data_IF_680428949188
#
_entry.id   IF_680428949188
#
_cell.length_a   1.000
_cell.length_b   1.000
_cell.length_c   1.000
_cell.angle_alpha   90.00
_cell.angle_beta   90.00
_cell.angle_gamma   90.00
#
_symmetry.space_group_name_H-M   'P 1'
#
loop_
_entity.id
_entity.type
_entity.pdbx_description
1 polymer ?
#
# COMPACT_ATOMS: atom_id res chain seq x y z
N UNK A 1 30.65 -25.05 21.53
CA UNK A 1 29.98 -25.11 22.41
C UNK A 1 28.68 -24.22 21.74
N UNK A 2 27.55 -25.30 21.85
CA UNK A 2 25.64 -24.62 21.47
C UNK A 2 26.06 -23.17 20.50
N UNK A 3 25.62 -23.67 19.42
CA UNK A 3 25.07 -22.64 19.15
C UNK A 3 23.45 -22.69 19.15
N UNK A 4 23.07 -21.57 19.50
CA UNK A 4 21.34 -21.24 19.89
C UNK A 4 20.88 -21.22 18.58
N UNK A 5 20.58 -22.33 18.00
CA UNK A 5 19.33 -22.03 17.19
C UNK A 5 18.24 -21.82 17.73
N UNK A 6 17.87 -20.28 17.48
CA UNK A 6 16.76 -20.06 17.83
C UNK A 6 15.73 -19.99 17.36
N UNK A 7 14.69 -20.88 17.48
CA UNK A 7 13.47 -21.73 17.23
C UNK A 7 12.60 -20.50 16.74
N UNK A 8 12.90 -19.07 16.49
CA UNK A 8 11.78 -18.12 15.94
C UNK A 8 12.55 -17.80 14.23
N UNK A 9 13.34 -18.38 13.88
CA UNK A 9 13.70 -17.96 12.51
C UNK A 9 13.04 -18.17 11.07
N UNK A 10 11.15 -18.41 11.17
CA UNK A 10 10.96 -18.84 10.37
C UNK A 10 9.89 -17.79 10.80
N UNK A 11 9.80 -16.32 10.88
CA UNK A 11 9.21 -15.24 10.76
C UNK A 11 8.91 -15.05 9.47
N UNK A 12 7.74 -15.53 8.29
CA UNK A 12 7.31 -15.13 6.86
C UNK A 12 6.93 -14.04 7.06
N UNK A 13 8.28 -12.65 6.73
CA UNK A 13 7.45 -11.57 6.44
C UNK A 13 6.70 -11.27 5.43
N UNK A 14 5.38 -10.94 5.95
CA UNK A 14 4.42 -10.26 5.51
C UNK A 14 4.72 -9.74 3.76
N UNK A 15 4.39 -9.82 2.57
CA UNK A 15 4.81 -9.89 1.45
C UNK A 15 3.61 -8.54 0.90
N UNK A 16 3.74 -7.41 0.46
CA UNK A 16 3.15 -6.70 -0.36
C UNK A 16 3.32 -6.51 -1.74
N UNK A 17 2.27 -7.12 -2.93
CA UNK A 17 2.75 -7.13 -4.45
C UNK A 17 2.55 -5.66 -5.04
N UNK A 18 3.05 -4.99 -5.55
CA UNK A 18 2.61 -3.82 -6.35
C UNK A 18 2.65 -4.21 -7.73
N UNK A 19 1.25 -4.98 -8.10
CA UNK A 19 1.12 -4.92 -9.78
C UNK A 19 -0.01 -3.65 -10.09
N UNK A 20 -0.06 -3.97 -11.92
CA UNK A 20 -0.75 -2.82 -12.39
C UNK A 20 0.09 -2.59 -14.01
N UNK A 21 -0.60 -1.92 -14.89
CA UNK A 21 -0.20 -1.70 -15.75
C UNK A 21 1.37 -0.94 -16.03
N UNK A 22 1.91 -1.32 -17.43
CA UNK A 22 3.15 -0.09 -17.36
C UNK A 22 2.49 0.97 -17.72
N UNK A 23 3.20 2.01 -17.11
CA UNK A 23 3.25 3.24 -16.96
C UNK A 23 2.15 4.17 -15.89
N UNK A 24 2.01 2.82 -15.14
CA UNK A 24 0.69 3.54 -13.93
C UNK A 24 0.97 3.89 -12.70
N UNK A 25 2.66 3.92 -12.81
CA UNK A 25 3.05 4.68 -11.04
C UNK A 25 3.69 3.57 -10.40
N UNK A 26 3.87 2.51 -10.34
CA UNK A 26 4.37 1.82 -9.25
C UNK A 26 5.83 1.68 -9.04
N UNK A 27 6.62 2.25 -9.47
CA UNK A 27 8.07 2.37 -9.17
C UNK A 27 8.35 3.19 -8.54
N UNK A 28 7.25 4.60 -9.15
CA UNK A 28 7.61 5.93 -8.53
C UNK A 28 6.84 5.75 -7.14
N UNK A 29 5.70 5.26 -6.99
CA UNK A 29 5.22 5.20 -5.51
C UNK A 29 6.22 4.40 -4.92
N UNK A 30 6.65 3.22 -5.13
CA UNK A 30 7.43 2.58 -4.10
C UNK A 30 8.70 4.12 -3.91
N UNK A 31 9.59 4.08 -4.84
CA UNK A 31 10.29 5.10 -4.61
C UNK A 31 10.47 6.61 -3.46
N UNK A 32 8.99 7.25 -3.64
CA UNK A 32 8.44 8.25 -3.33
C UNK A 32 8.08 7.87 -1.33
N UNK A 33 7.47 6.67 -1.39
CA UNK A 33 7.27 6.41 0.00
C UNK A 33 8.19 5.48 0.63
N UNK A 34 9.57 5.24 0.64
CA UNK A 34 10.27 3.97 0.86
C UNK A 34 11.79 4.88 0.83
N UNK A 35 12.20 5.38 -0.01
CA UNK A 35 13.42 6.29 -0.48
C UNK A 35 13.31 7.70 -0.49
N UNK A 36 11.91 8.22 0.09
CA UNK A 36 11.95 9.72 0.28
C UNK A 36 12.30 10.18 -1.25
N UNK A 37 12.03 9.47 -2.16
CA UNK A 37 11.92 10.60 -3.47
C UNK A 37 11.32 11.42 -4.10
N UNK A 38 12.14 12.83 -4.39
CA UNK A 38 10.93 13.51 -4.41
C UNK A 38 9.92 13.21 -5.70
N UNK A 39 8.72 13.85 -5.85
CA UNK A 39 7.91 13.48 -6.85
C UNK A 39 8.39 13.98 -8.37
N UNK A 40 9.31 15.25 -8.30
CA UNK A 40 9.57 15.34 -9.79
C UNK A 40 10.91 14.55 -10.17
N UNK A 41 11.66 14.29 -9.58
CA UNK A 41 12.50 13.22 -9.79
C UNK A 41 12.27 11.94 -10.35
N UNK A 42 10.92 11.63 -9.79
CA UNK A 42 10.35 10.23 -10.38
C UNK A 42 9.69 10.01 -12.01
N UNK A 43 9.96 11.50 -12.63
CA UNK A 43 9.93 11.29 -14.06
C UNK A 43 10.95 10.93 -14.90
N UNK A 44 11.86 10.88 -13.77
CA UNK A 44 13.60 10.78 -14.58
C UNK A 44 13.56 8.77 -14.60
N UNK A 45 12.36 8.25 -13.96
CA UNK A 45 12.80 6.74 -13.94
C UNK A 45 12.76 5.66 -15.32
N UNK A 46 13.55 5.19 -15.58
CA UNK A 46 13.54 4.23 -16.05
C UNK A 46 12.55 3.13 -16.24
N UNK A 47 12.37 2.50 -17.39
CA UNK A 47 11.04 1.27 -17.13
C UNK A 47 11.88 0.09 -16.38
N UNK A 48 10.94 -0.10 -15.29
CA UNK A 48 11.15 -1.91 -14.40
C UNK A 48 10.86 -2.84 -15.73
N UNK A 49 12.12 -3.50 -15.63
CA UNK A 49 12.68 -4.51 -16.80
C UNK A 49 12.43 -6.15 -15.76
N UNK A 50 12.66 -6.04 -14.49
CA UNK A 50 13.46 -6.75 -13.04
C UNK A 50 11.97 -6.89 -12.24
N UNK A 51 11.87 -7.88 -11.46
CA UNK A 51 11.26 -7.15 -10.35
C UNK A 51 12.13 -6.85 -9.21
N UNK A 52 12.21 -5.99 -8.86
CA UNK A 52 12.55 -5.02 -7.54
C UNK A 52 12.32 -5.68 -6.36
N UNK A 53 12.74 -6.34 -6.03
CA UNK A 53 12.57 -6.52 -4.06
C UNK A 53 13.06 -5.27 -3.51
N UNK A 54 12.45 -5.30 -2.63
CA UNK A 54 12.61 -3.74 -1.02
C UNK A 54 12.13 -4.78 -0.12
N UNK A 55 13.37 -4.77 1.14
CA UNK A 55 13.09 -5.19 2.31
C UNK A 55 13.27 -3.90 2.44
N UNK A 56 11.90 -3.86 3.99
CA UNK A 56 11.99 -2.50 4.25
C UNK A 56 11.05 -3.36 5.91
N UNK A 57 12.71 -3.03 6.86
CA UNK A 57 12.62 -3.20 7.94
C UNK A 57 13.60 -2.58 8.75
N UNK A 58 12.33 -1.44 9.18
CA UNK A 58 13.38 -0.12 9.63
C UNK A 58 12.66 -0.36 10.73
N UNK A 59 11.89 -1.10 11.39
CA UNK A 59 11.11 -1.33 12.91
C UNK A 59 10.91 -2.73 13.09
N UNK A 60 10.75 -2.89 14.15
CA UNK A 60 10.36 -4.49 14.96
C UNK A 60 8.98 -4.26 14.33
N UNK A 61 8.29 -3.49 14.10
CA UNK A 61 6.54 -3.00 13.62
C UNK A 61 6.71 -3.22 12.46
N UNK A 62 7.27 -2.55 11.70
CA UNK A 62 7.20 -2.64 9.96
C UNK A 62 8.49 -3.38 9.38
N UNK A 63 7.74 -4.71 9.29
CA UNK A 63 8.78 -5.78 8.95
C UNK A 63 8.22 -6.63 7.94
N UNK A 64 8.38 -5.56 6.19
CA UNK A 64 7.41 -6.68 5.21
C UNK A 64 8.64 -6.52 4.13
N UNK A 65 8.29 -7.00 3.11
CA UNK A 65 8.68 -7.13 1.69
C UNK A 65 7.81 -6.35 0.76
N UNK A 66 8.36 -5.31 -0.05
CA UNK A 66 7.53 -5.12 -1.09
C UNK A 66 8.13 -5.99 -2.67
N UNK A 67 7.50 -6.24 -3.33
CA UNK A 67 8.02 -6.31 -4.86
C UNK A 67 6.82 -6.16 -5.72
N UNK A 68 7.81 -4.79 -6.48
CA UNK A 68 7.46 -4.42 -7.54
C UNK A 68 7.46 -5.06 -8.77
N UNK A 69 6.17 -5.55 -9.87
CA UNK A 69 6.30 -6.13 -10.53
C UNK A 69 6.34 -5.90 -12.14
N UNK A 70 6.92 -5.80 -13.04
CA UNK A 70 7.31 -4.87 -14.28
C UNK A 70 5.71 -5.09 -14.92
N UNK A 71 5.16 -4.12 -15.63
CA UNK A 71 4.05 -3.90 -16.09
C UNK A 71 3.97 -5.09 -17.37
N UNK A 72 4.87 -5.54 -17.99
CA UNK A 72 4.85 -6.31 -18.69
C UNK A 72 5.08 -7.46 -18.66
N UNK A 73 5.40 -8.11 -17.35
CA UNK A 73 5.20 -9.16 -17.14
C UNK A 73 3.54 -9.90 -17.97
N UNK A 74 3.99 -11.22 -18.49
CA UNK A 74 2.66 -11.99 -19.08
C UNK A 74 2.53 -13.02 -17.82
N UNK A 75 1.48 -12.90 -17.17
CA UNK A 75 1.04 -13.30 -16.13
C UNK A 75 0.87 -15.34 -16.29
N UNK A 76 0.89 -15.41 -17.78
CA UNK A 76 1.13 -16.84 -18.05
C UNK A 76 2.54 -17.30 -18.24
N UNK A 77 3.93 -16.56 -18.18
CA UNK A 77 5.40 -17.51 -18.44
C UNK A 77 5.02 -18.43 -17.43
N UNK A 78 5.43 -19.79 -17.37
CA UNK A 78 5.77 -20.75 -16.85
C UNK A 78 7.15 -20.62 -15.79
N UNK A 79 7.75 -20.23 -16.33
CA UNK A 79 9.07 -19.74 -15.65
C UNK A 79 8.79 -18.80 -14.52
N UNK A 80 7.10 -18.35 -13.89
CA UNK A 80 7.87 -17.46 -12.65
C UNK A 80 6.77 -18.52 -12.24
N UNK A 81 6.96 -19.21 -10.12
CA UNK A 81 6.19 -19.46 -9.45
C UNK A 81 5.12 -18.66 -8.95
N UNK A 82 4.36 -18.01 -9.59
CA UNK A 82 3.51 -17.23 -9.34
C UNK A 82 2.70 -18.40 -8.10
N UNK A 83 2.54 -19.24 -8.34
CA UNK A 83 1.99 -19.80 -6.48
C UNK A 83 2.47 -19.65 -5.44
N UNK A 84 3.71 -19.57 -5.42
CA UNK A 84 4.93 -19.82 -4.23
C UNK A 84 4.85 -18.54 -3.73
N UNK A 85 4.51 -17.62 -5.01
CA UNK A 85 4.60 -15.88 -4.54
C UNK A 85 3.04 -15.38 -3.70
N UNK A 86 2.14 -15.51 -4.25
CA UNK A 86 0.57 -15.00 -3.87
C UNK A 86 0.60 -15.94 -2.40
N UNK A 87 1.22 -17.43 -2.19
CA UNK A 87 0.87 -18.22 -1.01
C UNK A 87 1.84 -17.39 0.38
N UNK A 88 2.47 -16.57 0.16
CA UNK A 88 3.12 -15.65 1.34
C UNK A 88 3.05 -14.22 1.13
N UNK A 89 1.72 -13.90 0.07
CA UNK A 89 1.45 -12.37 0.24
C UNK A 89 0.54 -12.04 1.32
N UNK A 90 0.89 -11.51 1.67
CA UNK A 90 -0.61 -10.64 2.55
C UNK A 90 -1.47 -9.90 2.07
N UNK A 91 -0.82 -9.05 0.94
CA UNK A 91 -1.40 -7.98 0.45
C UNK A 91 -1.26 -7.76 -0.81
N UNK A 92 -2.01 -7.24 -1.53
CA UNK A 92 -2.02 -7.02 -3.45
C UNK A 92 -2.33 -5.72 -3.60
N UNK A 93 -1.38 -4.79 -3.76
CA UNK A 93 -1.68 -3.45 -4.14
C UNK A 93 -2.03 -3.34 -6.00
N UNK A 94 -2.86 -3.37 -6.73
CA UNK A 94 -3.71 -3.17 -7.96
C UNK A 94 -3.77 -1.17 -8.12
N UNK A 95 -2.21 -1.12 -8.61
CA UNK A 95 -2.43 0.50 -9.61
C UNK A 95 -2.90 0.39 -10.82
N UNK A 96 -4.13 1.89 -10.37
CA UNK A 96 -4.83 2.01 -12.09
C UNK A 96 -4.53 3.43 -12.32
N UNK A 97 -4.03 3.57 -13.24
CA UNK A 97 -4.11 4.96 -14.02
C UNK A 97 -5.18 5.80 -14.00
N UNK A 98 -5.62 6.74 -13.49
CA UNK A 98 -7.10 7.43 -13.61
C UNK A 98 -6.73 8.50 -14.77
N UNK A 99 -5.64 8.98 -15.06
CA UNK A 99 -5.54 9.51 -16.77
C UNK A 99 -5.35 9.29 -17.89
N UNK A 100 -5.02 7.52 -18.22
CA UNK A 100 -5.62 6.70 -19.42
C UNK A 100 -6.50 5.98 -19.40
N UNK A 101 -6.78 5.08 -20.49
CA UNK A 101 -8.32 4.43 -20.74
C UNK A 101 -7.80 2.91 -19.78
N UNK A 102 -8.17 2.73 -18.50
CA UNK A 102 -8.75 2.06 -17.65
C UNK A 102 -9.32 0.80 -17.85
N UNK A 103 -9.78 0.46 -19.10
CA UNK A 103 -10.78 -0.55 -19.27
C UNK A 103 -9.08 -2.06 -19.32
N UNK A 104 -8.62 -1.76 -20.32
CA UNK A 104 -7.35 -3.05 -20.35
C UNK A 104 -7.03 -2.89 -18.66
N UNK A 105 -6.92 -2.20 -17.24
CA UNK A 105 -6.65 -1.95 -16.50
C UNK A 105 -7.25 -3.08 -15.40
N UNK A 106 -8.89 -2.82 -15.76
CA UNK A 106 -9.93 -4.08 -15.36
C UNK A 106 -9.85 -5.00 -15.51
N UNK A 107 -9.42 -5.49 -16.86
CA UNK A 107 -9.32 -6.63 -16.85
C UNK A 107 -8.07 -7.63 -16.41
N UNK A 108 -7.61 -6.72 -16.63
CA UNK A 108 -5.77 -7.33 -16.20
C UNK A 108 -6.09 -7.43 -14.19
N UNK A 109 -6.89 -6.90 -13.42
CA UNK A 109 -6.89 -6.79 -12.16
C UNK A 109 -8.02 -7.42 -12.47
N UNK A 110 -8.99 -8.04 -12.93
CA UNK A 110 -10.30 -9.03 -12.84
C UNK A 110 -9.34 -10.54 -13.21
N UNK A 111 -8.38 -10.64 -13.90
CA UNK A 111 -7.61 -12.01 -13.80
C UNK A 111 -6.33 -11.95 -12.90
N UNK A 112 -5.74 -11.08 -12.31
CA UNK A 112 -5.09 -10.97 -11.07
C UNK A 112 -5.55 -11.29 -9.76
N UNK A 113 -6.69 -10.74 -9.60
CA UNK A 113 -7.36 -11.40 -8.76
C UNK A 113 -7.77 -12.65 -8.50
N UNK A 114 -8.21 -13.19 -9.23
CA UNK A 114 -9.13 -14.60 -9.49
C UNK A 114 -7.66 -15.32 -9.31
N UNK A 115 -7.07 -14.97 -9.66
CA UNK A 115 -5.70 -16.00 -9.81
C UNK A 115 -5.15 -15.79 -7.85
N UNK A 116 -5.10 -14.97 -7.84
CA UNK A 116 -4.13 -14.67 -6.29
C UNK A 116 -5.18 -15.32 -5.27
N UNK A 117 -6.56 -14.81 -5.60
CA UNK A 117 -7.80 -15.59 -4.65
C UNK A 117 -7.65 -17.44 -4.60
N UNK A 118 -7.72 -17.77 -5.43
CA UNK A 118 -7.57 -19.39 -5.98
C UNK A 118 -6.00 -19.63 -5.50
N UNK A 119 -5.10 -19.24 -5.00
CA UNK A 119 -3.57 -19.49 -4.51
C UNK A 119 -4.09 -19.29 -2.86
N UNK A 120 -4.16 -18.34 -3.05
CA UNK A 120 -4.51 -17.78 -1.10
C UNK A 120 -5.76 -16.69 -0.90
N UNK A 121 -6.69 -17.27 -0.60
CA UNK A 121 -8.37 -17.01 -0.37
C UNK A 121 -8.15 -15.47 0.71
N UNK A 122 -7.13 -15.35 1.83
CA UNK A 122 -6.55 -14.41 2.79
C UNK A 122 -5.69 -12.91 2.34
N UNK A 123 -5.38 -13.05 1.24
CA UNK A 123 -4.97 -11.80 0.48
C UNK A 123 -6.00 -10.45 0.87
N UNK A 124 -5.32 -9.96 1.14
CA UNK A 124 -5.99 -8.04 0.96
C UNK A 124 -5.97 -7.79 -0.42
N UNK A 125 -7.26 -7.41 -0.81
CA UNK A 125 -6.90 -6.71 -2.57
C UNK A 125 -7.42 -5.59 -2.20
N UNK A 126 -6.05 -4.51 -2.36
CA UNK A 126 -6.33 -3.24 -2.26
C UNK A 126 -6.18 -2.47 -3.94
N UNK A 127 -6.95 -1.45 -4.35
CA UNK A 127 -6.84 -0.40 -5.45
C UNK A 127 -6.16 0.49 -5.45
N UNK A 128 -5.49 1.11 -6.31
CA UNK A 128 -4.84 2.40 -6.12
C UNK A 128 -5.31 3.52 -7.54
N UNK A 129 -6.39 4.20 -7.14
CA UNK A 129 -6.54 5.04 -8.25
C UNK A 129 -5.58 6.18 -8.45
N UNK A 130 -4.82 5.53 -9.50
CA UNK A 130 -3.46 6.55 -9.22
C UNK A 130 -3.61 7.65 -10.70
N UNK A 131 -2.97 8.41 -10.21
CA UNK A 131 -2.77 10.07 -10.96
C UNK A 131 -4.04 10.82 -10.63
N UNK A 132 -4.20 10.52 -9.77
CA UNK A 132 -5.36 11.85 -9.09
C UNK A 132 -5.67 13.10 -9.31
N UNK A 133 -4.47 13.71 -9.45
CA UNK A 133 -3.66 14.90 -9.40
C UNK A 133 -4.01 15.96 -10.38
N UNK A 134 -4.59 15.38 -11.68
CA UNK A 134 -4.76 16.02 -13.07
C UNK A 134 -6.50 15.81 -12.79
N UNK A 135 -6.95 15.65 -12.28
CA UNK A 135 -8.52 15.36 -12.26
C UNK A 135 -9.29 16.64 -10.68
N UNK A 136 -10.48 17.03 -11.78
CA UNK A 136 -11.48 17.57 -10.99
C UNK A 136 -12.08 16.45 -9.82
N UNK A 137 -12.53 17.57 -8.34
CA UNK A 137 -13.32 16.48 -7.78
C UNK A 137 -14.05 15.67 -7.74
N UNK A 138 -15.09 16.37 -8.89
CA UNK A 138 -16.50 15.31 -9.50
C UNK A 138 -16.00 14.44 -10.26
N UNK A 139 -15.12 14.60 -11.28
CA UNK A 139 -14.21 13.66 -12.17
C UNK A 139 -13.81 12.57 -11.25
N UNK A 140 -13.11 12.98 -10.07
CA UNK A 140 -12.46 11.87 -9.01
C UNK A 140 -13.82 10.61 -8.18
N UNK A 141 -14.63 11.06 -8.08
CA UNK A 141 -15.73 10.29 -7.72
C UNK A 141 -16.50 9.96 -8.77
N UNK A 142 -16.92 10.55 -9.92
CA UNK A 142 -17.33 9.82 -10.98
C UNK A 142 -15.96 8.28 -11.58
N UNK A 143 -14.96 8.77 -11.23
CA UNK A 143 -13.67 7.60 -12.09
C UNK A 143 -13.70 6.41 -10.65
N UNK A 144 -13.68 7.12 -9.45
CA UNK A 144 -14.05 5.98 -8.68
C UNK A 144 -15.00 5.16 -8.34
N UNK A 145 -16.43 5.71 -8.43
CA UNK A 145 -17.87 5.30 -8.68
C UNK A 145 -17.64 4.10 -9.53
N UNK A 146 -17.45 4.90 -11.10
CA UNK A 146 -17.15 3.84 -12.15
C UNK A 146 -16.49 2.48 -12.23
N UNK A 147 -15.29 2.76 -11.72
CA UNK A 147 -14.13 1.65 -11.50
C UNK A 147 -14.95 0.66 -10.40
N UNK A 148 -15.23 1.16 -9.38
CA UNK A 148 -15.98 0.46 -8.34
C UNK A 148 -17.04 -0.35 -8.28
N UNK A 149 -17.93 0.05 -9.57
CA UNK A 149 -19.06 -0.68 -10.33
C UNK A 149 -18.68 -1.91 -11.02
N UNK A 150 -17.72 -1.86 -12.08
CA UNK A 150 -17.21 -2.46 -12.82
C UNK A 150 -16.22 -3.52 -12.65
N UNK A 151 -15.48 -3.22 -11.41
CA UNK A 151 -14.52 -3.94 -11.16
C UNK A 151 -15.69 -5.21 -9.70
N UNK A 152 -16.59 -4.74 -9.36
CA UNK A 152 -17.15 -5.56 -8.53
C UNK A 152 -17.94 -6.37 -9.73
N UNK A 153 -18.79 -6.00 -10.33
CA UNK A 153 -19.67 -6.07 -10.98
C UNK A 153 -18.96 -7.46 -12.35
N UNK A 154 -17.50 -7.23 -12.85
CA UNK A 154 -16.76 -8.35 -13.23
C UNK A 154 -16.58 -9.58 -11.89
N UNK A 155 -16.45 -9.18 -10.76
CA UNK A 155 -16.32 -10.09 -10.13
C UNK A 155 -17.27 -11.08 -9.61
N UNK A 156 -18.65 -10.20 -9.33
CA UNK A 156 -19.99 -10.87 -9.20
C UNK A 156 -20.52 -12.01 -10.79
N UNK A 157 -19.55 -11.72 -11.64
CA UNK A 157 -20.13 -12.49 -12.69
C UNK A 157 -19.04 -14.11 -12.96
N UNK A 158 -18.65 -13.81 -12.25
CA UNK A 158 -17.24 -14.92 -11.70
C UNK A 158 -17.64 -15.97 -10.74
N UNK A 159 -18.51 -15.33 -10.01
CA UNK A 159 -19.29 -16.07 -8.56
C UNK A 159 -18.06 -15.50 -7.48
N UNK A 160 -17.13 -14.69 -7.85
CA UNK A 160 -16.46 -14.22 -6.65
C UNK A 160 -17.05 -13.36 -5.68
N UNK A 161 -18.18 -13.51 -5.26
CA UNK A 161 -18.65 -12.27 -3.84
C UNK A 161 -18.42 -12.14 -3.32
N UNK A 162 -17.56 -12.93 -2.41
CA UNK A 162 -16.88 -13.03 -0.83
C UNK A 162 -15.67 -12.30 -0.99
N UNK A 163 -14.96 -11.41 -2.49
CA UNK A 163 -14.03 -10.98 -2.18
C UNK A 163 -14.32 -9.54 -1.94
N UNK A 164 -13.62 -9.06 -1.01
CA UNK A 164 -13.60 -7.51 -1.22
C UNK A 164 -12.01 -6.82 -1.34
N UNK A 165 -12.72 -5.93 -2.39
CA UNK A 165 -11.87 -4.82 -2.82
C UNK A 165 -12.07 -3.70 -2.59
N UNK A 166 -10.99 -3.02 -1.57
CA UNK A 166 -10.66 -1.73 -1.09
C UNK A 166 -9.72 -0.83 -2.12
N UNK A 167 -10.73 0.59 -2.32
CA UNK A 167 -9.97 1.35 -3.27
C UNK A 167 -10.31 2.75 -2.58
N UNK A 168 -8.53 3.17 -3.24
CA UNK A 168 -8.07 4.35 -2.47
C UNK A 168 -7.91 5.29 -3.93
N UNK A 169 -8.05 6.39 -3.88
CA UNK A 169 -7.88 7.84 -4.49
C UNK A 169 -6.47 8.06 -4.00
N UNK A 170 -5.30 8.15 -5.10
CA UNK A 170 -3.55 8.39 -4.37
C UNK A 170 -3.44 8.84 -5.70
N UNK A 171 -2.00 10.09 -5.09
CA UNK A 171 -1.29 10.51 -5.71
C UNK A 171 -0.11 11.35 -5.19
N UNK A 172 1.00 10.65 -6.08
CA UNK A 172 2.68 10.82 -5.29
C UNK A 172 3.15 12.54 -4.97
N UNK A 173 1.83 13.24 -5.46
CA UNK A 173 2.42 14.76 -5.32
C UNK A 173 1.67 14.77 -3.83
N UNK A 174 0.47 14.48 -3.41
CA UNK A 174 -0.03 14.83 -2.28
C UNK A 174 0.01 13.69 -0.88
N UNK A 175 -0.13 13.64 0.32
CA UNK A 175 -0.09 12.71 1.06
C UNK A 175 -0.66 11.60 0.94
N UNK A 176 -2.02 11.64 0.05
CA UNK A 176 -3.01 10.61 -0.05
C UNK A 176 -2.27 8.88 -0.64
N UNK A 177 -1.40 8.74 -0.44
CA UNK A 177 -0.60 7.61 -1.02
C UNK A 177 0.24 7.43 0.26
N UNK A 178 0.40 8.19 1.32
CA UNK A 178 0.84 7.39 2.58
C UNK A 178 -0.39 6.94 3.23
N UNK A 179 -0.97 7.39 3.03
CA UNK A 179 -2.59 7.67 3.99
C UNK A 179 -2.83 6.17 3.71
N UNK A 180 -3.00 5.83 2.21
CA UNK A 180 -3.09 4.54 1.45
C UNK A 180 -2.14 3.62 2.04
N UNK A 181 -1.27 3.42 1.83
CA UNK A 181 -0.43 2.71 2.54
C UNK A 181 -0.43 2.70 3.55
N UNK A 182 -0.64 3.52 4.72
CA UNK A 182 -0.89 2.94 6.35
C UNK A 182 -2.27 2.39 6.53
N UNK A 183 -3.19 2.51 5.78
CA UNK A 183 -4.33 1.17 5.63
C UNK A 183 -4.34 0.00 5.36
N UNK A 184 -3.29 -0.10 4.23
CA UNK A 184 -2.79 -1.53 4.06
C UNK A 184 -1.89 -2.07 4.47
N UNK A 185 -0.91 -1.50 5.42
CA UNK A 185 -0.21 -1.49 6.20
C UNK A 185 -0.94 -2.44 7.60
N UNK A 186 -1.60 -1.18 7.62
CA UNK A 186 -2.43 -1.37 9.04
C UNK A 186 -3.75 -3.23 9.14
N UNK A 187 -4.32 -3.29 7.95
CA UNK A 187 -4.76 -4.75 7.69
C UNK A 187 -3.51 -5.89 7.49
N UNK A 188 -2.63 -5.59 7.67
CA UNK A 188 -1.31 -6.87 7.67
C UNK A 188 -0.81 -6.87 9.25
N UNK A 189 -1.02 -5.93 10.21
CA UNK A 189 -0.69 -5.94 11.77
C UNK A 189 -1.26 -6.82 12.09
N UNK A 190 -1.69 -8.08 12.62
CA UNK A 190 -2.33 -8.63 13.40
C UNK A 190 -2.47 -8.27 15.05
N UNK A 191 -1.63 -7.44 15.45
CA UNK A 191 -1.79 -6.94 16.58
C UNK A 191 -2.50 -5.23 16.41
N UNK A 192 -3.18 -4.83 15.57
CA UNK A 192 -3.71 -3.77 15.10
C UNK A 192 -4.79 -3.36 16.35
N UNK A 193 -5.73 -4.40 17.07
CA UNK A 193 -6.74 -3.55 17.41
C UNK A 193 -6.49 -3.41 19.15
N UNK A 194 -5.29 -4.52 19.45
CA UNK A 194 -4.49 -3.97 20.60
C UNK A 194 -4.05 -2.32 21.08
N UNK A 195 -3.47 -2.23 19.45
CA UNK A 195 -2.70 -0.60 19.40
C UNK A 195 -3.73 0.36 19.56
N UNK A 196 -4.87 0.14 18.95
CA UNK A 196 -6.26 0.93 18.73
C UNK A 196 -6.73 1.03 19.97
N UNK A 197 -6.78 0.25 20.76
CA UNK A 197 -7.11 0.12 21.85
C UNK A 197 -6.46 1.14 23.04
N UNK A 198 -5.13 1.02 22.87
CA UNK A 198 -4.26 1.61 23.61
C UNK A 198 -4.46 2.66 23.40
N UNK A 199 -4.37 3.20 21.68
CA UNK A 199 -4.32 4.83 21.72
C UNK A 199 -5.69 5.34 22.28
N UNK A 200 -7.23 4.74 22.19
CA UNK A 200 -8.02 5.40 22.56
C UNK A 200 -7.84 5.06 24.59
N UNK A 201 -7.57 4.41 25.14
CA UNK A 201 -7.41 4.40 26.58
C UNK A 201 -6.67 5.77 26.72
N UNK A 202 -5.01 6.29 25.89
CA UNK A 202 -4.47 7.26 26.15
C UNK A 202 -5.31 8.59 25.45
N UNK A 203 -6.05 8.54 24.56
CA UNK A 203 -6.67 9.64 24.19
C UNK A 203 -7.72 10.29 25.12
N UNK A 204 -8.60 9.06 25.66
CA UNK A 204 -9.79 9.18 26.77
C UNK A 204 -9.52 9.63 27.82
N UNK A 205 -8.05 9.56 28.42
CA UNK A 205 -7.38 10.06 29.62
C UNK A 205 -6.91 11.45 29.63
N UNK A 206 -5.96 11.44 28.89
CA UNK A 206 -4.91 12.77 28.29
C UNK A 206 -6.07 14.24 27.65
N UNK A 207 -7.28 13.81 27.30
CA UNK A 207 -7.92 15.19 26.77
C UNK A 207 -7.75 15.44 25.35
N UNK A 208 -6.33 14.76 24.83
CA UNK A 208 -5.70 14.94 23.62
C UNK A 208 -7.15 14.54 22.69
N UNK A 209 -7.53 15.44 21.50
CA UNK A 209 -7.79 15.47 20.22
C UNK A 209 -7.99 14.00 19.31
N UNK A 210 -6.48 13.76 19.30
CA UNK A 210 -6.33 12.74 17.95
C UNK A 210 -4.92 12.59 17.98
N UNK A 211 -4.53 11.32 18.07
CA UNK A 211 -2.81 10.40 18.62
C UNK A 211 -2.96 9.67 16.42
N UNK A 212 -1.79 9.45 16.40
CA UNK A 212 -1.08 8.98 15.82
C UNK A 212 0.41 8.51 15.85
N UNK A 213 0.25 7.32 15.67
CA UNK A 213 1.46 6.23 15.50
C UNK A 213 2.22 5.88 14.05
N UNK A 214 3.20 6.57 14.34
CA UNK A 214 4.39 6.91 12.83
C UNK A 214 5.20 5.79 13.18
N UNK A 215 5.76 5.49 11.96
CA UNK A 215 7.24 4.99 11.69
C UNK A 215 7.65 6.50 10.90
N UNK A 216 8.75 6.78 11.07
CA UNK A 216 9.56 7.76 11.47
C UNK A 216 10.26 7.68 9.81
N UNK A 217 10.92 6.74 9.51
CA UNK A 217 11.33 6.56 7.84
C UNK A 217 10.29 6.94 6.96
N UNK A 218 8.98 5.71 6.93
CA UNK A 218 8.55 6.02 5.92
C UNK A 218 7.29 6.82 6.13
N UNK A 219 7.04 7.57 7.23
CA UNK A 219 6.06 8.17 7.45
C UNK A 219 4.46 7.58 7.40
N UNK A 220 4.55 6.15 7.22
CA UNK A 220 3.12 5.28 7.45
C UNK A 220 2.70 5.71 9.09
N UNK A 221 1.65 5.68 9.24
CA UNK A 221 0.64 5.67 10.45
C UNK A 221 0.26 4.03 10.63
N UNK A 222 1.17 3.24 11.60
CA UNK A 222 0.96 2.42 12.60
C UNK A 222 -0.43 2.14 12.85
N UNK A 223 -0.59 2.52 13.77
CA UNK A 223 -2.38 3.14 14.19
C UNK A 223 -2.73 3.83 14.36
N UNK A 224 -3.98 4.59 14.73
CA UNK A 224 -4.37 5.73 15.02
C UNK A 224 -5.81 5.47 15.86
N UNK A 225 -6.21 6.29 16.69
CA UNK A 225 -7.24 6.30 17.48
C UNK A 225 -8.40 6.25 16.17
N UNK A 226 -9.80 5.54 17.18
CA UNK A 226 -11.09 5.33 16.41
C UNK A 226 -11.77 6.58 15.90
N UNK A 227 -11.15 8.01 15.91
CA UNK A 227 -12.05 9.11 15.02
C UNK A 227 -11.22 9.02 14.08
N UNK A 228 -12.25 9.17 12.91
CA UNK A 228 -11.89 9.12 11.57
C UNK A 228 -10.77 10.27 11.46
N UNK A 229 -9.63 9.75 10.42
CA UNK A 229 -8.66 10.70 9.81
C UNK A 229 -9.21 11.68 9.35
N UNK A 230 -8.65 12.82 9.54
CA UNK A 230 -8.76 14.20 8.86
C UNK A 230 -7.42 14.58 7.91
N UNK A 231 -7.38 14.71 6.74
CA UNK A 231 -6.50 14.43 5.98
C UNK A 231 -4.87 15.42 5.79
N UNK A 232 -6.27 16.54 6.55
CA UNK A 232 -5.36 18.20 6.74
C UNK A 232 -4.66 17.94 8.22
N UNK A 233 -4.94 17.26 9.35
CA UNK A 233 -4.24 16.81 10.34
C UNK A 233 -3.61 15.97 10.02
N UNK A 234 -3.49 14.68 9.00
CA UNK A 234 -2.34 14.13 8.90
C UNK A 234 -0.63 14.65 8.14
N UNK A 235 -1.47 15.28 7.90
CA UNK A 235 -0.93 16.18 6.29
C UNK A 235 0.29 17.04 7.56
N UNK A 236 -0.38 17.72 8.31
CA UNK A 236 0.40 18.82 9.35
C UNK A 236 1.21 17.63 10.18
N UNK A 237 0.87 16.71 11.03
CA UNK A 237 1.88 15.79 11.51
C UNK A 237 2.87 14.74 11.05
N UNK A 238 2.78 14.97 9.34
CA UNK A 238 3.95 14.57 8.37
C UNK A 238 4.95 15.68 8.50
N UNK A 239 4.37 17.15 8.11
CA UNK A 239 5.62 17.70 7.92
C UNK A 239 6.30 18.33 9.11
N UNK A 240 5.22 17.98 10.68
CA UNK A 240 5.99 18.34 12.18
C UNK A 240 6.95 17.17 11.87
N UNK A 241 6.64 15.49 11.59
CA UNK A 241 8.03 14.69 11.45
C UNK A 241 9.42 15.17 10.68
N UNK A 242 8.81 15.71 9.17
CA UNK A 242 10.28 15.93 8.14
C UNK A 242 10.89 16.77 9.22
N UNK A 243 10.32 18.49 9.92
CA UNK A 243 10.79 19.53 10.55
C UNK A 243 11.84 19.19 12.05
N UNK A 244 11.11 18.39 13.02
CA UNK A 244 11.74 17.50 13.33
C UNK A 244 12.95 16.53 13.34
N UNK A 245 13.04 15.92 11.96
CA UNK A 245 14.17 15.19 12.09
C UNK A 245 15.34 16.39 11.13
N UNK A 246 14.54 17.08 10.20
CA UNK A 246 15.79 18.14 9.71
C UNK A 246 16.49 18.42 11.20
N UNK A 247 15.66 19.28 11.73
CA UNK A 247 16.59 19.99 13.07
C UNK A 247 17.19 19.31 13.88
N UNK A 248 16.97 18.04 14.16
CA UNK A 248 18.02 16.93 14.65
C UNK A 248 18.98 16.67 13.98
N UNK A 249 18.63 16.27 12.57
CA UNK A 249 20.26 15.99 11.60
C UNK A 249 21.07 17.30 12.04
N UNK A 250 20.34 18.24 12.26
CA UNK A 250 21.53 19.88 12.16
C UNK A 250 21.59 19.67 13.69
N UNK A 251 21.28 19.93 14.59
CA UNK A 251 21.80 19.75 16.02
C UNK A 251 21.69 18.53 17.11
N UNK A 252 21.67 17.37 16.51
CA UNK A 252 21.32 15.94 17.39
C UNK A 252 20.20 15.76 18.10
#
# INVERSE_FOLDING_TARGET
VLDFNDPFSTEVKPRILLMGLRRSGKSSIQKVVFHKMSPNETLFLESTNKICREDVSNSSFVNFQIWDFPGQIDFFDPTFDYEMIFRGTGALIFVIDSQDDYMEALARLHLTVTRAYKVNPDINFEIFIHKVDGLSDDHKIETQRDIHQRANDDLADAGLEKIHLSFYLTSIYDHSIFEAFSKVVQKLIPQLPTLENLLNIFISNSGIEKAFLFDVVSKIYIATDSTPVDMQTYELCCDMIDVVIDISCIYG
#
